data_IF_352942328167
#
_entry.id   IF_352942328167
#
_cell.length_a   1.000
_cell.length_b   1.000
_cell.length_c   1.000
_cell.angle_alpha   90.00
_cell.angle_beta   90.00
_cell.angle_gamma   90.00
#
_symmetry.space_group_name_H-M   'P 1'
#
loop_
_entity.id
_entity.type
_entity.pdbx_description
1 polymer ?
#
# COMPACT_ATOMS: atom_id res chain seq x y z
N UNK A 1 44.65 20.56 -0.60
CA UNK A 1 43.65 20.01 -1.76
C UNK A 1 42.48 19.25 -0.85
N UNK A 2 43.33 17.98 -0.36
CA UNK A 2 43.13 16.92 0.37
C UNK A 2 41.98 17.37 1.90
N UNK A 3 42.27 17.88 2.73
CA UNK A 3 41.36 18.94 3.64
C UNK A 3 40.34 19.10 3.43
N UNK A 4 39.90 19.62 2.69
CA UNK A 4 38.60 20.16 1.53
C UNK A 4 38.05 19.11 1.33
N UNK A 5 38.42 17.92 0.56
CA UNK A 5 37.61 16.68 -0.16
C UNK A 5 36.91 15.62 1.62
N UNK A 6 38.10 15.22 2.05
CA UNK A 6 37.61 14.72 3.39
C UNK A 6 36.69 15.82 4.00
N UNK A 7 36.42 17.18 4.28
CA UNK A 7 35.55 17.94 4.83
C UNK A 7 34.40 17.58 4.34
N UNK A 8 34.01 17.69 2.74
CA UNK A 8 33.14 17.22 1.55
C UNK A 8 32.51 16.11 1.90
N UNK A 9 33.11 15.14 2.07
CA UNK A 9 32.87 13.61 2.17
C UNK A 9 32.02 13.68 3.39
N UNK A 10 32.69 14.32 4.97
CA UNK A 10 31.95 14.68 5.85
C UNK A 10 30.33 14.90 5.89
N UNK A 11 30.36 16.05 5.47
CA UNK A 11 29.30 16.70 5.59
C UNK A 11 28.19 15.94 4.16
N UNK A 12 28.53 15.30 3.30
CA UNK A 12 28.05 14.67 2.47
C UNK A 12 27.69 13.22 3.53
N UNK A 13 27.97 13.03 4.42
CA UNK A 13 27.68 11.24 5.31
C UNK A 13 26.52 12.46 6.10
N UNK A 14 26.60 13.18 6.79
CA UNK A 14 25.83 13.91 7.60
C UNK A 14 24.57 14.46 6.85
N UNK A 15 24.44 14.85 5.98
CA UNK A 15 23.57 15.34 5.40
C UNK A 15 22.63 13.71 4.61
N UNK A 16 23.32 13.05 4.57
CA UNK A 16 22.46 11.15 4.03
C UNK A 16 22.14 10.84 5.42
N UNK A 17 22.63 10.78 6.79
CA UNK A 17 22.46 10.41 7.85
C UNK A 17 20.67 11.24 8.20
N UNK A 18 21.07 12.72 7.75
CA UNK A 18 19.67 13.24 8.34
C UNK A 18 18.46 12.92 7.19
N UNK A 19 18.78 12.49 5.95
CA UNK A 19 17.86 12.18 5.23
C UNK A 19 17.43 10.77 5.82
N UNK A 20 17.91 10.15 6.05
CA UNK A 20 17.48 8.80 6.78
C UNK A 20 17.08 8.76 7.67
N UNK A 21 17.12 9.44 8.88
CA UNK A 21 16.26 10.04 10.08
C UNK A 21 15.29 10.83 9.71
N UNK A 22 15.07 11.85 8.42
CA UNK A 22 13.68 12.21 7.95
C UNK A 22 13.14 11.40 7.47
N UNK A 23 13.43 10.34 6.93
CA UNK A 23 12.81 9.01 6.17
C UNK A 23 11.94 8.44 7.11
N UNK A 24 12.95 7.88 8.38
CA UNK A 24 12.52 7.25 9.36
C UNK A 24 11.16 8.21 10.12
N UNK A 25 11.18 9.09 10.26
CA UNK A 25 10.10 10.09 11.28
C UNK A 25 9.10 9.91 10.12
N UNK A 26 8.93 10.28 8.58
CA UNK A 26 8.19 10.49 8.03
C UNK A 26 7.56 9.04 7.54
N UNK A 27 7.81 8.34 8.04
CA UNK A 27 7.32 7.28 7.89
C UNK A 27 6.10 6.18 9.14
N UNK A 28 6.97 6.57 10.18
CA UNK A 28 6.55 6.63 11.55
C UNK A 28 5.64 7.84 11.91
N UNK A 29 5.62 9.11 11.21
CA UNK A 29 4.22 9.71 11.22
C UNK A 29 2.90 9.11 11.01
N UNK A 30 3.53 8.51 9.17
CA UNK A 30 2.14 7.98 8.57
C UNK A 30 1.52 6.54 9.23
N UNK A 31 2.64 5.92 9.30
CA UNK A 31 2.03 5.26 10.04
C UNK A 31 0.98 5.08 11.35
N UNK A 32 1.52 5.93 12.28
CA UNK A 32 0.60 6.46 13.32
C UNK A 32 -0.57 7.15 12.91
N UNK A 33 -0.64 7.89 12.09
CA UNK A 33 -1.74 8.36 11.39
C UNK A 33 -2.95 7.22 10.60
N UNK A 34 -1.91 6.26 10.19
CA UNK A 34 -3.09 5.34 9.38
C UNK A 34 -3.66 4.25 10.46
N UNK A 35 -2.53 4.04 11.42
CA UNK A 35 -3.29 3.06 12.49
C UNK A 35 -4.55 3.95 13.34
N UNK A 36 -4.21 5.11 13.77
CA UNK A 36 -5.48 5.66 14.14
C UNK A 36 -6.97 5.85 13.14
N UNK A 37 -6.26 6.42 12.34
CA UNK A 37 -7.56 6.00 11.52
C UNK A 37 -8.04 4.71 11.18
N UNK A 38 -7.21 3.59 10.97
CA UNK A 38 -7.77 2.11 11.53
C UNK A 38 -8.80 2.20 12.48
N UNK A 39 -8.53 2.47 13.68
CA UNK A 39 -9.15 2.87 15.14
C UNK A 39 -10.27 3.00 14.75
N UNK A 40 -10.08 4.31 14.18
CA UNK A 40 -11.50 5.62 13.92
C UNK A 40 -12.40 4.51 13.37
N UNK A 41 -11.97 3.66 12.60
CA UNK A 41 -12.84 2.79 11.41
C UNK A 41 -13.47 2.09 12.06
N UNK A 42 -12.69 0.94 12.83
CA UNK A 42 -13.33 0.22 13.73
C UNK A 42 -14.53 0.52 14.63
N UNK A 43 -14.17 1.96 15.23
CA UNK A 43 -15.18 2.56 16.31
C UNK A 43 -16.44 2.99 15.34
N UNK A 44 -16.62 3.53 14.44
CA UNK A 44 -17.34 3.46 13.35
C UNK A 44 -18.11 2.56 13.02
N UNK A 45 -17.50 1.15 12.79
CA UNK A 45 -18.61 0.31 12.40
C UNK A 45 -19.58 -0.30 13.59
N UNK A 46 -19.04 0.29 15.51
CA UNK A 46 -19.61 -0.25 16.11
C UNK A 46 -21.24 0.76 16.22
N UNK A 47 -20.78 1.97 15.33
CA UNK A 47 -22.25 3.26 15.52
C UNK A 47 -23.08 2.81 14.76
N UNK A 48 -22.30 2.38 13.20
CA UNK A 48 -23.20 1.95 11.92
C UNK A 48 -23.73 0.90 12.29
N UNK A 49 -23.73 -0.22 13.14
CA UNK A 49 -24.58 -1.35 13.49
C UNK A 49 -25.58 -0.91 14.57
N UNK A 50 -25.17 -0.06 15.21
CA UNK A 50 -26.39 0.23 16.00
C UNK A 50 -27.30 1.43 15.88
N UNK A 51 -26.85 2.16 14.45
CA UNK A 51 -28.06 2.92 13.77
C UNK A 51 -28.71 2.11 12.93
N UNK A 52 -28.02 0.74 12.07
CA UNK A 52 -28.84 0.04 11.51
C UNK A 52 -30.18 -0.66 12.16
N UNK A 53 -29.58 -1.11 13.64
CA UNK A 53 -30.59 -1.67 14.46
C UNK A 53 -31.82 -1.05 14.67
N UNK A 54 -31.54 0.12 15.07
CA UNK A 54 -32.48 1.52 15.36
C UNK A 54 -33.48 1.96 14.27
N UNK A 55 -32.87 2.18 13.21
CA UNK A 55 -33.68 2.02 11.74
C UNK A 55 -34.59 1.05 11.69
N UNK A 56 -33.98 0.07 11.37
CA UNK A 56 -35.04 -1.50 11.67
C UNK A 56 -36.40 -1.34 12.56
N UNK A 57 -35.56 -1.21 13.74
CA UNK A 57 -37.27 -1.12 14.50
C UNK A 57 -37.72 0.14 14.24
N UNK A 58 -37.88 0.92 14.04
CA UNK A 58 -38.43 2.35 13.48
C UNK A 58 -39.45 1.92 12.13
N UNK A 59 -38.85 1.13 11.21
CA UNK A 59 -39.22 0.58 9.79
C UNK A 59 -40.38 -0.18 10.67
N UNK A 60 -40.44 -1.22 11.40
CA UNK A 60 -41.09 -2.13 11.52
C UNK A 60 -42.33 -1.70 12.60
N UNK A 61 -41.68 -0.86 13.47
CA UNK A 61 -42.83 0.58 14.13
C UNK A 61 -43.80 0.87 13.43
N UNK A 62 -43.37 1.57 12.19
CA UNK A 62 -43.96 2.40 11.06
C UNK A 62 -44.64 1.37 10.51
N UNK A 63 -44.72 0.51 10.33
CA UNK A 63 -45.24 -0.66 9.53
C UNK A 63 -46.15 -1.28 10.28
N UNK A 64 -45.84 -1.32 11.26
CA UNK A 64 -47.22 -1.98 12.41
C UNK A 64 -48.44 -1.11 12.47
N UNK A 65 -47.85 0.41 12.97
CA UNK A 65 -48.47 1.54 12.80
C UNK A 65 -49.53 1.55 11.54
N UNK A 66 -49.08 1.23 10.76
CA UNK A 66 -50.22 1.58 9.41
C UNK A 66 -50.72 0.36 8.84
N UNK A 67 -50.38 -0.71 9.35
CA UNK A 67 -51.29 -1.75 9.45
C UNK A 67 -52.80 -1.39 10.24
N UNK A 68 -52.43 -0.50 11.96
CA UNK A 68 -53.60 -0.32 11.91
C UNK A 68 -54.55 1.04 11.64
N UNK A 69 -53.97 1.49 10.91
CA UNK A 69 -54.24 3.11 10.18
C UNK A 69 -53.83 3.94 11.23
N UNK A 70 -52.87 4.00 12.33
CA UNK A 70 -52.57 4.96 12.80
C UNK A 70 -51.15 6.01 12.29
N UNK A 71 -50.71 5.19 10.99
CA UNK A 71 -50.19 6.08 10.21
C UNK A 71 -50.37 5.77 8.69
N UNK A 72 -49.23 6.51 7.55
CA UNK A 72 -49.26 6.55 6.37
C UNK A 72 -48.68 5.80 5.72
N UNK A 73 -48.83 5.37 4.24
CA UNK A 73 -47.84 4.51 3.35
C UNK A 73 -46.49 5.38 3.15
N UNK A 74 -46.72 6.62 2.75
CA UNK A 74 -45.89 7.59 2.97
C UNK A 74 -44.70 7.59 4.13
N UNK A 75 -45.18 7.37 5.43
CA UNK A 75 -44.26 7.00 6.42
C UNK A 75 -43.28 5.98 6.93
N UNK A 76 -44.02 4.90 6.09
CA UNK A 76 -43.46 3.52 5.84
C UNK A 76 -42.14 3.64 4.94
N UNK A 77 -42.66 4.11 3.77
CA UNK A 77 -41.57 4.63 2.99
C UNK A 77 -40.05 5.26 2.83
N UNK A 78 -40.52 6.53 3.89
CA UNK A 78 -39.67 7.50 4.78
C UNK A 78 -38.65 6.72 5.98
N UNK A 79 -39.73 5.58 6.48
CA UNK A 79 -38.85 4.88 7.24
C UNK A 79 -37.91 3.37 7.19
N UNK A 80 -38.93 3.01 5.40
CA UNK A 80 -37.75 2.35 5.05
C UNK A 80 -36.57 2.81 4.08
N UNK A 81 -36.81 3.69 3.81
CA UNK A 81 -35.80 4.46 3.46
C UNK A 81 -34.29 4.92 4.21
N UNK A 82 -34.97 5.70 5.26
CA UNK A 82 -34.08 5.70 6.70
C UNK A 82 -33.35 4.73 6.64
N UNK A 83 -33.61 3.41 6.95
CA UNK A 83 -33.29 1.84 7.16
C UNK A 83 -32.08 1.52 6.27
N UNK A 84 -32.85 1.90 4.80
CA UNK A 84 -31.54 1.36 3.38
C UNK A 84 -30.57 2.71 3.66
N UNK A 85 -30.50 3.79 4.22
CA UNK A 85 -29.37 4.45 4.41
C UNK A 85 -28.37 4.55 5.64
N UNK A 86 -29.09 3.70 6.64
CA UNK A 86 -28.35 3.26 7.84
C UNK A 86 -27.73 2.01 7.04
N UNK A 87 -28.19 0.74 6.50
CA UNK A 87 -27.42 -0.15 5.78
C UNK A 87 -26.28 0.40 5.23
N UNK A 88 -26.55 1.25 4.32
CA UNK A 88 -25.67 1.65 3.36
C UNK A 88 -24.14 2.33 4.13
N UNK A 89 -24.77 3.17 4.81
CA UNK A 89 -24.02 3.75 6.20
C UNK A 89 -22.78 2.81 6.57
N UNK A 90 -23.44 1.40 7.08
CA UNK A 90 -22.43 0.46 7.09
C UNK A 90 -21.55 -0.31 6.41
N UNK A 91 -22.37 -0.13 5.56
CA UNK A 91 -21.47 -0.96 4.05
C UNK A 91 -20.08 -0.03 4.20
N UNK A 92 -20.22 1.22 3.95
CA UNK A 92 -19.22 2.55 3.99
C UNK A 92 -18.19 2.23 4.91
N UNK A 93 -18.86 2.54 6.13
CA UNK A 93 -18.09 2.13 7.11
C UNK A 93 -16.40 0.93 7.88
N UNK A 94 -17.46 -0.29 6.84
CA UNK A 94 -16.69 -2.05 6.94
C UNK A 94 -15.75 -1.31 5.88
N UNK A 95 -16.07 -0.79 4.22
CA UNK A 95 -15.35 -0.54 3.42
C UNK A 95 -14.01 0.46 3.65
N UNK A 96 -14.21 1.70 4.98
CA UNK A 96 -13.29 2.37 5.23
C UNK A 96 -12.50 1.66 6.13
N UNK A 97 -12.64 0.99 6.98
CA UNK A 97 -11.80 -0.21 7.80
C UNK A 97 -11.70 -1.35 7.12
N UNK A 98 -11.60 -1.54 5.78
CA UNK A 98 -10.94 -2.22 4.63
C UNK A 98 -9.70 -1.43 4.16
N UNK A 99 -9.86 -0.25 3.72
CA UNK A 99 -8.86 0.53 3.35
C UNK A 99 -8.11 0.98 4.15
N UNK A 100 -8.47 1.49 5.22
CA UNK A 100 -7.66 1.75 7.03
C UNK A 100 -6.29 0.66 6.94
N UNK A 101 -7.06 -0.32 7.15
CA UNK A 101 -6.16 -1.87 7.43
C UNK A 101 -5.04 -1.87 6.27
N UNK A 102 -5.10 -1.77 4.76
CA UNK A 102 -4.66 -1.87 3.63
C UNK A 102 -3.58 -0.51 3.89
N UNK A 103 -3.70 0.77 4.21
CA UNK A 103 -3.22 1.90 4.15
C UNK A 103 -2.22 1.69 5.11
N UNK A 104 -2.39 0.68 6.49
CA UNK A 104 -1.32 0.25 7.40
C UNK A 104 -0.45 -0.19 6.77
N UNK A 105 -1.00 -1.73 5.69
CA UNK A 105 0.13 -2.38 5.10
C UNK A 105 0.85 -2.08 4.68
N UNK A 106 0.44 -0.57 3.97
CA UNK A 106 1.13 0.16 2.99
C UNK A 106 2.37 1.24 3.69
N UNK A 107 1.92 1.43 4.86
CA UNK A 107 3.36 1.68 5.49
C UNK A 107 4.22 1.31 5.92
N UNK A 108 4.03 -0.02 5.98
CA UNK A 108 4.63 -1.23 6.51
C UNK A 108 5.68 -1.73 4.98
N UNK A 109 4.83 -1.59 4.45
CA UNK A 109 5.64 -2.21 3.20
C UNK A 109 5.26 -3.56 2.79
N UNK A 110 4.27 -4.34 3.36
CA UNK A 110 3.56 -5.50 3.19
C UNK A 110 2.46 -5.52 2.35
N UNK A 111 2.29 -4.40 2.04
CA UNK A 111 1.06 -4.27 0.89
C UNK A 111 1.77 -4.75 -0.41
N UNK A 112 2.12 -5.99 -0.62
CA UNK A 112 2.13 -6.63 -1.43
C UNK A 112 1.54 -8.00 -2.27
N UNK A 113 1.40 -8.37 -3.28
CA UNK A 113 0.72 -9.48 -3.72
C UNK A 113 0.91 -10.74 -3.17
N UNK A 114 2.29 -10.90 -3.37
CA UNK A 114 3.02 -12.24 -2.45
C UNK A 114 2.52 -12.10 -0.68
N UNK A 115 2.34 -11.00 0.12
CA UNK A 115 1.96 -11.07 1.08
C UNK A 115 0.00 -11.52 1.57
N UNK A 116 -0.84 -10.80 -0.09
CA UNK A 116 -2.30 -10.77 0.08
C UNK A 116 -2.78 -12.23 0.01
N UNK A 117 -1.84 -13.06 -1.37
CA UNK A 117 -2.16 -13.87 -1.94
C UNK A 117 -1.25 -14.94 -2.50
N UNK A 118 -0.60 -15.36 -1.06
CA UNK A 118 0.40 -16.73 -1.23
C UNK A 118 -0.06 -17.41 -1.95
N UNK A 119 -0.92 -18.27 -2.67
CA UNK A 119 -1.76 -19.35 -3.29
C UNK A 119 -0.96 -19.14 -4.52
N UNK A 120 -0.95 -17.90 -5.14
CA UNK A 120 -0.90 -17.69 -7.09
C UNK A 120 0.30 -16.97 -6.93
N UNK A 121 0.77 -17.58 -8.23
CA UNK A 121 2.12 -17.31 -9.33
C UNK A 121 1.80 -15.88 -9.00
N UNK A 122 3.06 -15.53 -8.61
CA UNK A 122 3.48 -13.84 -8.12
C UNK A 122 4.79 -13.77 -9.84
N UNK A 123 3.97 -12.40 -10.07
CA UNK A 123 5.20 -12.14 -11.27
C UNK A 123 6.86 -11.39 -10.54
N UNK A 124 7.58 -12.59 -10.69
CA UNK A 124 8.93 -12.34 -10.69
C UNK A 124 9.81 -11.04 -11.33
N UNK A 125 10.07 -9.86 -10.94
CA UNK A 125 10.52 -8.79 -11.89
C UNK A 125 11.82 -9.18 -12.29
N UNK A 126 13.11 -10.09 -11.53
CA UNK A 126 13.84 -10.48 -11.34
C UNK A 126 14.63 -11.37 -12.61
N UNK A 127 13.92 -12.60 -12.85
CA UNK A 127 13.80 -13.74 -13.81
C UNK A 127 13.17 -12.85 -15.33
N UNK A 128 12.34 -12.09 -15.02
CA UNK A 128 12.23 -11.92 -16.18
C UNK A 128 12.57 -10.26 -16.94
N UNK A 129 13.95 -9.87 -15.63
CA UNK A 129 14.42 -8.62 -16.59
C UNK A 129 15.73 -9.18 -17.08
N UNK A 130 16.07 -9.79 -16.57
CA UNK A 130 16.77 -11.18 -17.69
C UNK A 130 16.37 -11.51 -18.78
N UNK A 131 15.29 -11.97 -19.19
CA UNK A 131 15.15 -11.77 -20.34
C UNK A 131 14.31 -10.48 -21.00
N UNK A 132 14.35 -9.67 -20.36
CA UNK A 132 14.13 -8.06 -21.52
C UNK A 132 15.51 -7.40 -21.92
N UNK A 133 16.88 -8.21 -20.89
CA UNK A 133 18.16 -8.10 -21.36
C UNK A 133 18.35 -8.28 -22.83
N UNK A 134 17.79 -9.48 -23.37
CA UNK A 134 18.40 -10.32 -24.42
C UNK A 134 16.75 -9.86 -25.22
N UNK A 135 16.20 -8.75 -25.15
CA UNK A 135 15.46 -8.20 -26.12
C UNK A 135 14.77 -6.11 -26.14
N UNK A 136 15.98 -5.62 -25.73
CA UNK A 136 16.20 -4.92 -25.80
C UNK A 136 18.22 -4.57 -26.83
N UNK A 137 17.99 -4.63 -28.05
CA UNK A 137 18.54 -4.12 -29.31
C UNK A 137 18.09 -5.11 -30.19
N UNK A 138 17.03 -5.88 -30.16
CA UNK A 138 16.97 -6.29 -32.11
C UNK A 138 16.20 -5.03 -32.67
N UNK A 139 17.97 -4.51 -33.26
CA UNK A 139 17.54 -4.53 -35.09
C UNK A 139 18.27 -4.95 -35.70
N UNK A 140 18.09 -4.92 -37.56
CA UNK A 140 18.53 -5.82 -37.94
C UNK A 140 19.92 -5.61 -38.97
N UNK A 141 20.56 -4.45 -38.08
CA UNK A 141 22.07 -4.38 -38.36
C UNK A 141 22.81 -4.37 -36.93
N UNK A 142 22.77 -4.87 -36.15
CA UNK A 142 23.49 -5.03 -34.93
C UNK A 142 24.68 -5.95 -35.12
N UNK A 143 24.03 -6.83 -35.36
CA UNK A 143 25.20 -8.16 -35.80
C UNK A 143 26.16 -7.76 -36.22
N UNK A 144 26.56 -7.22 -37.64
CA UNK A 144 27.45 -6.88 -38.16
C UNK A 144 28.60 -5.81 -37.38
N UNK A 145 27.72 -4.77 -36.56
CA UNK A 145 28.61 -3.72 -35.68
C UNK A 145 29.27 -4.36 -34.49
N UNK A 146 28.57 -5.49 -34.09
CA UNK A 146 28.88 -6.11 -32.78
C UNK A 146 30.20 -6.98 -32.76
N UNK A 147 30.73 -7.58 -34.07
CA UNK A 147 31.82 -8.06 -34.42
C UNK A 147 32.86 -7.02 -34.34
N UNK A 148 32.43 -6.04 -34.77
CA UNK A 148 33.81 -4.67 -35.13
C UNK A 148 33.88 -3.93 -33.67
N UNK A 149 32.59 -4.05 -33.04
CA UNK A 149 33.32 -3.04 -31.36
C UNK A 149 34.11 -4.05 -30.48
N UNK A 150 33.74 -5.43 -30.71
CA UNK A 150 34.15 -6.67 -29.71
C UNK A 150 35.96 -7.06 -30.16
N UNK A 151 36.04 -6.17 -31.14
CA UNK A 151 37.69 -6.04 -31.23
C UNK A 151 38.27 -5.29 -30.74
N UNK A 152 38.04 -3.70 -30.21
CA UNK A 152 38.31 -3.15 -29.73
C UNK A 152 37.59 -2.55 -28.50
N UNK A 153 36.73 -3.75 -27.50
CA UNK A 153 36.29 -3.64 -26.13
C UNK A 153 36.91 -4.30 -25.09
N UNK A 154 37.72 -3.81 -24.33
CA UNK A 154 38.37 -4.75 -23.04
C UNK A 154 37.29 -5.18 -22.27
N UNK A 155 37.37 -7.06 -22.06
CA UNK A 155 36.13 -7.52 -21.33
C UNK A 155 36.36 -7.03 -19.90
N UNK A 156 35.15 -6.36 -19.64
CA UNK A 156 34.54 -5.95 -17.83
C UNK A 156 35.34 -7.30 -17.13
N UNK A 157 35.83 -6.79 -16.35
CA UNK A 157 36.69 -7.33 -14.73
C UNK A 157 35.82 -7.51 -14.27
N UNK A 158 35.31 -8.97 -13.60
CA UNK A 158 34.55 -9.59 -13.01
C UNK A 158 34.63 -9.03 -10.91
N UNK A 159 33.19 -8.24 -10.54
CA UNK A 159 33.45 -7.15 -9.56
C UNK A 159 34.02 -9.02 -8.55
N UNK A 160 34.83 -8.86 -7.87
CA UNK A 160 35.58 -9.68 -6.31
C UNK A 160 34.10 -9.61 -5.46
N UNK A 161 34.08 -10.91 -5.20
CA UNK A 161 32.67 -11.51 -4.05
C UNK A 161 33.11 -10.59 -2.71
N UNK A 162 32.24 -10.58 -2.28
CA UNK A 162 32.35 -10.01 -0.64
C UNK A 162 33.08 -10.84 -0.22
N UNK A 163 34.61 -10.46 0.80
CA UNK A 163 35.44 -11.39 1.72
C UNK A 163 34.44 -11.53 2.94
N UNK A 164 34.17 -12.60 3.27
CA UNK A 164 33.48 -12.75 4.73
C UNK A 164 34.00 -11.88 6.21
N UNK A 165 33.63 -11.40 6.66
CA UNK A 165 34.25 -10.59 7.70
C UNK A 165 34.76 -11.46 8.41
N UNK A 166 36.34 -11.84 8.57
CA UNK A 166 36.38 -12.89 9.89
C UNK A 166 36.62 -12.13 11.47
N UNK A 167 35.53 -12.52 12.30
CA UNK A 167 35.19 -12.46 13.40
C UNK A 167 36.66 -12.92 14.16
N UNK A 168 37.42 -11.93 14.58
CA UNK A 168 38.28 -12.26 15.12
C UNK A 168 38.02 -11.88 16.63
N UNK A 169 38.23 -13.02 17.38
CA UNK A 169 38.46 -13.41 19.32
C UNK A 169 38.33 -12.04 20.08
#
# INVERSE_FOLDING_TARGET
LTNSRVRQTIERNNVDRIGVETARRTVLQNLTQAWSQLTASRANIGSSDTQVRAARIAAEGTRQEQQVGLRTTIDVLNAEQELRAAELAQVSARHDEYIAAASVLAQMGHLEASYLTPNVPHYDPKSNFGKLRITWGWTPWEEPIAIVDSVFTPKPVEKPAPTPVSASK
#
